data_IF_624416733581
#
_entry.id   IF_624416733581
#
_cell.length_a   1.000
_cell.length_b   1.000
_cell.length_c   1.000
_cell.angle_alpha   90.00
_cell.angle_beta   90.00
_cell.angle_gamma   90.00
#
_symmetry.space_group_name_H-M   'P 1'
#
loop_
_entity.id
_entity.type
_entity.pdbx_description
1 polymer ?
#
# COMPACT_ATOMS: atom_id res chain seq x y z
N UNK A 1 -17.42 13.17 1.60
CA UNK A 1 -17.85 12.46 0.87
C UNK A 1 -16.68 12.33 -0.49
N UNK A 2 -16.67 10.91 -0.68
CA UNK A 2 -15.17 10.75 -1.72
C UNK A 2 -15.17 11.15 -2.99
N UNK A 3 -13.93 11.78 -2.96
CA UNK A 3 -12.99 12.61 -4.21
C UNK A 3 -12.03 11.99 -5.07
N UNK A 4 -12.55 12.01 -6.25
CA UNK A 4 -10.81 11.65 -7.33
C UNK A 4 -10.00 12.70 -7.22
N UNK A 5 -8.67 12.20 -6.95
CA UNK A 5 -7.53 13.02 -6.62
C UNK A 5 -7.11 13.27 -8.17
N UNK A 6 -6.50 13.87 -8.52
CA UNK A 6 -5.55 14.38 -9.83
C UNK A 6 -4.00 13.75 -9.53
N UNK A 7 -3.37 13.21 -10.18
CA UNK A 7 -2.26 12.88 -9.80
C UNK A 7 -1.18 13.51 -8.78
N UNK A 8 -1.21 15.21 -9.31
CA UNK A 8 -0.63 15.83 -8.02
C UNK A 8 -0.97 15.80 -6.57
N UNK A 9 -2.36 15.84 -6.33
CA UNK A 9 -2.78 15.93 -5.43
C UNK A 9 -2.56 14.34 -4.55
N UNK A 10 -2.36 13.56 -4.86
CA UNK A 10 -2.61 12.06 -4.35
C UNK A 10 -1.16 11.90 -4.50
N UNK A 11 -0.27 12.55 -5.15
CA UNK A 11 1.37 12.28 -5.05
C UNK A 11 1.70 13.25 -3.30
N UNK A 12 1.32 14.41 -3.40
CA UNK A 12 1.69 15.40 -2.20
C UNK A 12 0.23 14.82 -1.29
N UNK A 13 -0.65 14.76 -1.35
CA UNK A 13 -0.65 14.02 -0.05
C UNK A 13 -0.43 12.80 0.55
N UNK A 14 0.55 11.96 0.29
CA UNK A 14 1.04 11.08 0.71
C UNK A 14 2.36 10.83 0.79
N UNK A 15 3.24 12.07 0.71
CA UNK A 15 5.17 12.17 1.09
C UNK A 15 5.34 11.94 1.96
N UNK A 16 4.57 12.29 3.08
CA UNK A 16 4.85 12.13 4.26
C UNK A 16 4.79 10.62 4.86
N UNK A 17 3.71 10.23 4.40
CA UNK A 17 3.31 8.49 4.86
C UNK A 17 4.23 7.05 4.37
N UNK A 18 5.28 7.62 3.52
CA UNK A 18 6.15 6.46 3.01
C UNK A 18 5.68 5.94 1.80
N UNK A 19 4.24 6.09 1.15
CA UNK A 19 3.66 5.98 0.09
C UNK A 19 4.13 6.68 -1.51
N UNK A 20 3.78 6.34 -2.60
CA UNK A 20 4.02 6.52 -4.02
C UNK A 20 2.61 6.54 -4.80
N UNK A 21 2.34 7.60 -5.84
CA UNK A 21 1.66 7.51 -6.15
C UNK A 21 2.05 6.93 -7.56
N UNK A 22 1.59 5.81 -8.14
CA UNK A 22 2.72 4.77 -8.71
C UNK A 22 1.39 4.44 -10.27
N UNK A 23 1.22 4.74 -11.33
CA UNK A 23 0.58 4.38 -12.29
C UNK A 23 -0.94 3.69 -11.80
N UNK A 24 -1.80 4.79 -11.16
CA UNK A 24 -3.19 5.24 -10.80
C UNK A 24 -2.86 4.71 -9.04
N UNK A 25 -2.14 4.10 -8.97
CA UNK A 25 -2.55 3.91 -7.38
C UNK A 25 -1.72 4.40 -6.36
N UNK A 26 -2.66 4.42 -5.01
CA UNK A 26 -1.03 4.63 -3.77
C UNK A 26 -0.41 3.29 -3.55
N UNK A 27 0.80 3.38 -3.51
CA UNK A 27 1.80 1.78 -3.30
C UNK A 27 2.95 2.57 -2.21
N UNK A 28 2.91 1.11 -1.24
CA UNK A 28 4.00 1.53 -0.60
C UNK A 28 4.41 -0.35 0.05
N UNK A 29 5.68 -0.45 0.56
CA UNK A 29 6.35 -2.11 0.89
C UNK A 29 6.84 -1.37 2.68
N UNK A 30 6.56 -2.48 3.07
CA UNK A 30 6.95 -2.69 4.77
C UNK A 30 7.97 -4.17 4.80
N UNK A 31 8.95 -4.04 5.17
CA UNK A 31 9.81 -4.30 5.32
C UNK A 31 9.66 -5.68 6.55
N UNK A 32 9.91 -7.03 6.60
CA UNK A 32 9.02 -7.88 7.48
C UNK A 32 10.58 -8.98 7.92
N UNK A 33 10.79 -9.73 9.10
CA UNK A 33 11.94 -10.49 9.02
C UNK A 33 11.22 -12.14 8.75
N UNK A 34 9.86 -12.43 8.69
CA UNK A 34 9.33 -13.16 8.13
C UNK A 34 7.78 -13.37 7.81
N UNK A 35 7.33 -14.56 7.31
CA UNK A 35 6.39 -14.91 6.77
C UNK A 35 5.08 -14.48 7.50
N UNK A 36 4.87 -14.89 8.65
CA UNK A 36 4.08 -14.94 10.35
C UNK A 36 4.04 -13.18 10.40
N UNK A 37 4.93 -12.80 10.46
CA UNK A 37 4.77 -11.34 10.45
C UNK A 37 4.56 -10.55 9.46
N UNK A 38 4.60 -10.84 7.97
CA UNK A 38 3.84 -10.06 7.20
C UNK A 38 2.35 -10.37 6.99
N UNK A 39 1.62 -11.93 7.27
CA UNK A 39 0.87 -12.05 6.94
C UNK A 39 -0.02 -11.70 8.91
N UNK A 40 0.16 -11.15 9.53
CA UNK A 40 -0.09 -10.25 10.96
C UNK A 40 -0.28 -9.23 10.42
N UNK A 41 0.84 -8.14 10.12
CA UNK A 41 0.59 -6.91 9.66
C UNK A 41 -0.64 -6.75 8.43
N UNK A 42 -0.33 -7.83 7.58
CA UNK A 42 -1.69 -7.78 6.63
C UNK A 42 -3.42 -7.79 7.16
N UNK A 43 -3.40 -8.52 7.96
CA UNK A 43 -4.60 -8.87 8.75
C UNK A 43 -4.73 -7.75 10.05
N UNK A 44 -4.02 -6.75 10.27
CA UNK A 44 -3.77 -5.77 11.02
C UNK A 44 -4.44 -4.39 10.45
N UNK A 45 -3.91 -4.52 9.08
CA UNK A 45 -4.12 -3.68 7.95
C UNK A 45 -5.52 -3.55 7.44
N UNK A 46 -5.80 -4.80 7.37
CA UNK A 46 -7.51 -5.43 7.12
C UNK A 46 -8.12 -4.59 7.39
N UNK A 47 -8.06 -5.39 9.21
CA UNK A 47 -8.88 -4.42 10.54
C UNK A 47 -8.80 -3.66 10.56
N UNK A 48 -7.64 -2.60 10.37
CA UNK A 48 -8.06 -0.92 10.13
C UNK A 48 -8.90 -0.58 9.11
N UNK A 49 -8.45 -1.23 7.93
CA UNK A 49 -9.22 -0.88 7.03
C UNK A 49 -11.03 -1.16 6.74
N UNK A 50 -10.98 -1.72 7.61
CA UNK A 50 -12.45 -2.44 7.91
C UNK A 50 -13.30 -2.62 6.77
N UNK A 51 -15.08 -2.23 6.31
CA UNK A 51 -15.67 -2.08 5.10
C UNK A 51 -14.77 -1.31 4.30
N UNK A 52 -13.80 -0.85 4.25
CA UNK A 52 -13.39 -0.31 2.91
C UNK A 52 -12.40 -1.52 2.38
N UNK A 53 -11.65 -2.50 2.95
CA UNK A 53 -10.64 -2.78 2.58
C UNK A 53 -11.31 -3.47 1.29
N UNK A 54 -12.03 -4.17 1.38
CA UNK A 54 -12.50 -5.40 -0.14
C UNK A 54 -12.67 -4.15 -1.72
N UNK A 55 -12.93 -2.65 -1.21
CA UNK A 55 -12.99 -1.69 -2.35
C UNK A 55 -11.71 -1.26 -2.61
N UNK A 56 -11.17 -0.97 -2.08
CA UNK A 56 -9.64 -0.25 -1.74
C UNK A 56 -8.34 -1.08 -1.69
N UNK A 57 -8.56 -1.53 -0.98
CA UNK A 57 -6.96 -2.37 -0.67
C UNK A 57 -6.54 -3.75 -1.12
N UNK A 58 -5.00 -3.73 -1.26
CA UNK A 58 -4.75 -5.00 -2.38
C UNK A 58 -3.42 -5.40 -1.33
N UNK A 59 -3.50 -6.44 -0.97
CA UNK A 59 -2.00 -6.91 -0.03
C UNK A 59 -1.42 -8.17 -1.20
N UNK A 60 0.03 -7.65 -1.22
CA UNK A 60 1.18 -8.46 -1.79
C UNK A 60 1.76 -9.07 -0.09
N UNK A 61 1.51 -10.37 -0.03
CA UNK A 61 2.62 -10.55 1.37
C UNK A 61 3.75 -12.01 0.83
N UNK A 62 4.75 -11.03 1.24
CA UNK A 62 6.27 -12.19 0.70
C UNK A 62 7.10 -12.49 2.43
N UNK A 63 8.30 -13.37 2.14
CA UNK A 63 8.78 -13.78 3.39
C UNK A 63 9.48 -12.53 3.75
N UNK A 64 9.48 -11.21 3.11
CA UNK A 64 10.67 -10.19 3.24
C UNK A 64 10.21 -8.93 2.90
N UNK A 65 8.90 -8.61 2.94
CA UNK A 65 8.03 -7.63 2.72
C UNK A 65 6.55 -8.07 2.44
N UNK A 66 5.65 -7.06 3.11
CA UNK A 66 4.26 -6.54 2.27
C UNK A 66 4.28 -5.42 1.87
N UNK A 67 3.68 -5.58 0.26
CA UNK A 67 3.05 -4.49 -0.36
C UNK A 67 1.96 -4.27 -0.25
N UNK A 68 1.57 -2.83 -0.05
CA UNK A 68 0.23 -2.63 -0.21
C UNK A 68 0.08 -1.56 -1.38
N UNK A 69 -1.23 -1.39 -2.09
CA UNK A 69 -2.13 -1.06 -2.96
C UNK A 69 -3.37 -0.52 -2.61
N UNK A 70 -3.46 0.94 -2.58
CA UNK A 70 -4.86 1.69 -2.55
C UNK A 70 -4.77 2.33 -3.85
N UNK A 71 -6.24 1.82 -4.41
CA UNK A 71 -7.53 2.61 -5.49
C UNK A 71 -8.73 1.87 -5.20
N UNK A 72 -9.70 3.05 -5.38
CA UNK A 72 -11.34 2.73 -5.45
C UNK A 72 -11.42 2.12 -6.47
N UNK A 73 -11.72 1.08 -5.99
CA UNK A 73 -12.85 -0.16 -7.22
C UNK A 73 -13.80 0.37 -7.87
N UNK A 74 -14.28 1.08 -7.51
CA UNK A 74 -15.63 1.61 -7.72
C UNK A 74 -15.38 2.88 -8.90
N UNK A 75 -14.43 3.69 -8.37
CA UNK A 75 -13.75 5.18 -9.05
C UNK A 75 -13.04 5.19 -10.27
N UNK A 76 -12.15 3.59 -9.99
CA UNK A 76 -10.88 3.06 -11.05
C UNK A 76 -9.46 4.01 -10.51
N UNK A 77 -9.86 4.95 -9.73
CA UNK A 77 -8.86 5.88 -9.12
C UNK A 77 -8.83 6.31 -8.12
N UNK A 78 -7.41 6.70 -7.61
CA UNK A 78 -6.96 7.31 -6.35
C UNK A 78 -8.07 8.19 -5.60
N UNK A 79 -8.63 8.20 -4.84
CA UNK A 79 -9.82 9.21 -4.00
C UNK A 79 -9.16 9.59 -2.73
N UNK A 80 -10.25 10.79 -2.02
CA UNK A 80 -9.43 11.00 -1.24
C UNK A 80 -9.55 10.00 0.63
N UNK A 81 -10.47 8.87 -0.18
CA UNK A 81 -10.30 7.87 0.85
C UNK A 81 -9.23 6.66 0.88
N UNK A 82 -8.77 6.76 -0.42
CA UNK A 82 -7.41 5.87 -0.13
C UNK A 82 -6.41 6.97 0.28
N UNK A 83 -6.48 8.11 0.35
CA UNK A 83 -5.05 9.07 1.38
C UNK A 83 -5.08 8.38 2.59
N UNK A 84 -6.62 8.61 2.95
CA UNK A 84 -7.00 8.21 4.33
C UNK A 84 -6.79 7.05 4.96
N UNK A 85 -6.78 5.67 4.44
CA UNK A 85 -6.64 4.46 4.13
C UNK A 85 -4.47 4.39 4.60
N UNK A 86 -3.84 4.90 3.52
CA UNK A 86 -2.91 5.10 3.58
C UNK A 86 -2.27 5.53 4.71
N UNK A 87 -2.71 6.74 5.48
CA UNK A 87 -2.06 7.58 6.65
C UNK A 87 -2.69 6.36 7.87
N UNK A 88 -3.47 5.39 7.93
CA UNK A 88 -4.27 4.82 8.80
C UNK A 88 -3.31 3.08 8.76
N UNK A 89 -2.58 2.73 7.66
CA UNK A 89 -2.13 1.64 7.60
C UNK A 89 -0.63 2.64 7.88
N UNK A 90 -0.03 3.08 7.29
CA UNK A 90 1.53 4.16 7.79
C UNK A 90 1.15 3.73 9.81
N UNK A 91 0.11 4.36 10.18
CA UNK A 91 0.14 3.93 11.36
C UNK A 91 0.03 2.89 12.54
N UNK A 92 -0.23 2.26 12.07
CA UNK A 92 -0.75 0.23 12.32
C UNK A 92 0.65 -0.35 11.78
N UNK A 93 1.90 0.38 10.55
CA UNK A 93 2.94 -0.40 10.82
C UNK A 93 4.21 0.43 11.61
N UNK A 94 3.58 1.69 12.07
CA UNK A 94 4.56 2.11 12.80
C UNK A 94 4.28 1.65 14.51
N UNK A 95 3.09 1.61 14.78
CA UNK A 95 2.80 0.03 16.14
C UNK A 95 3.36 -0.87 16.34
N UNK A 96 3.88 -1.19 14.91
CA UNK A 96 4.11 -2.82 14.71
C UNK A 96 5.75 -2.65 15.08
N UNK A 97 6.71 -1.51 14.77
CA UNK A 97 7.95 -1.04 15.12
C UNK A 97 8.14 -1.56 13.51
N UNK A 98 7.66 -1.48 12.39
CA UNK A 98 8.11 -1.48 10.90
C UNK A 98 7.45 -0.10 10.46
N UNK A 99 8.29 -0.13 9.57
CA UNK A 99 7.98 1.52 8.96
C UNK A 99 8.19 0.99 6.97
N UNK A 100 6.88 1.58 7.20
CA UNK A 100 6.66 2.18 5.43
C UNK A 100 7.21 3.11 4.51
N UNK A 101 8.33 1.69 3.64
CA UNK A 101 9.21 2.30 2.79
C UNK A 101 8.25 2.52 1.85
N UNK A 102 8.85 3.67 0.98
CA UNK A 102 8.01 3.79 -0.16
C UNK A 102 9.10 3.05 -1.27
N UNK A 103 7.79 2.10 -2.05
CA UNK A 103 8.96 0.91 -2.79
C UNK A 103 9.81 1.33 -3.87
N UNK A 104 11.19 1.63 -3.42
CA UNK A 104 11.92 2.06 -4.74
C UNK A 104 12.53 0.66 -5.50
N UNK A 105 12.23 0.65 -6.51
CA UNK A 105 12.30 -1.30 -6.93
C UNK A 105 13.35 -1.84 -6.51
N UNK A 106 13.74 -2.40 -5.35
CA UNK A 106 14.48 -3.45 -4.73
C UNK A 106 15.36 -4.21 -6.02
N UNK A 107 16.17 -3.82 -6.56
CA UNK A 107 17.36 -4.47 -7.19
C UNK A 107 17.54 -5.91 -7.23
N UNK A 108 16.81 -6.29 -6.63
CA UNK A 108 16.11 -7.82 -6.91
C UNK A 108 16.32 -8.29 -8.73
N UNK A 109 17.33 -8.97 -9.26
CA UNK A 109 16.95 -9.62 -10.53
C UNK A 109 15.61 -10.01 -10.48
N UNK A 110 14.99 -9.24 -11.87
CA UNK A 110 13.83 -9.35 -12.57
C UNK A 110 14.11 -10.42 -12.84
N UNK A 111 12.88 -11.76 -12.66
CA UNK A 111 12.88 -13.09 -14.03
C UNK A 111 11.53 -12.47 -14.81
N UNK A 112 12.75 -12.15 -15.58
CA UNK A 112 11.88 -11.99 -17.21
C UNK A 112 10.93 -13.13 -17.61
N UNK A 113 9.84 -12.91 -17.78
CA UNK A 113 9.02 -14.18 -18.45
C UNK A 113 9.63 -14.23 -19.80
N UNK A 114 10.00 -15.01 -19.98
CA UNK A 114 10.80 -15.46 -21.53
C UNK A 114 9.10 -16.09 -21.99
N UNK A 115 8.56 -15.06 -23.27
CA UNK A 115 7.57 -16.26 -23.73
C UNK A 115 8.30 -16.59 -24.73
N UNK A 116 8.45 -17.99 -25.04
CA UNK A 116 8.48 -19.27 -25.79
C UNK A 116 7.78 -19.07 -26.90
#
# INVERSE_FOLDING_TARGET
MEQILSRQEASEAVQDYGWRFLLGTLRTSVRVRALAQAVSLAADTVAVCGDDADRHLRVDVRPDRVVFTLQSLDRAAVTTRDVELARQISATADRSGLLAEPEIGTGARRSVQLLA
#
